data_IF_560813363218
#
_entry.id   IF_560813363218
#
_cell.length_a   1.000
_cell.length_b   1.000
_cell.length_c   1.000
_cell.angle_alpha   90.00
_cell.angle_beta   90.00
_cell.angle_gamma   90.00
#
_symmetry.space_group_name_H-M   'P 1'
#
loop_
_entity.id
_entity.type
_entity.pdbx_description
1 polymer ?
#
# COMPACT_ATOMS: atom_id res chain seq x y z
N UNK A 1 7.93 -18.15 -10.06
CA UNK A 1 6.56 -18.50 -9.22
C UNK A 1 5.61 -17.49 -9.64
N UNK A 2 4.26 -18.00 -9.25
CA UNK A 2 2.96 -17.29 -9.92
C UNK A 2 2.41 -17.75 -8.76
N UNK A 3 1.76 -15.83 -8.38
CA UNK A 3 1.17 -15.64 -7.25
C UNK A 3 -0.43 -15.30 -8.08
N UNK A 4 -0.94 -15.66 -6.63
CA UNK A 4 -2.55 -15.53 -6.74
C UNK A 4 -3.31 -13.96 -6.12
N UNK A 5 -3.97 -13.88 -6.53
CA UNK A 5 -5.01 -12.93 -5.53
C UNK A 5 -5.47 -13.08 -4.91
N UNK A 6 -5.43 -12.38 -3.47
CA UNK A 6 -6.99 -12.74 -2.80
C UNK A 6 -8.12 -12.28 -2.88
N UNK A 7 -8.42 -11.25 -4.00
CA UNK A 7 -9.81 -11.29 -4.06
C UNK A 7 -10.23 -12.24 -4.48
N UNK A 8 -11.96 -12.06 -4.20
CA UNK A 8 -12.72 -13.60 -4.59
C UNK A 8 -13.70 -12.83 -5.75
N UNK A 9 -14.17 -14.04 -6.33
CA UNK A 9 -15.02 -13.46 -7.96
C UNK A 9 -14.87 -12.47 -8.37
N UNK A 10 -13.79 -12.46 -9.19
CA UNK A 10 -12.94 -11.71 -9.85
C UNK A 10 -14.11 -11.85 -11.29
N UNK A 11 -14.73 -10.88 -11.73
CA UNK A 11 -15.54 -10.57 -13.60
C UNK A 11 -14.37 -9.46 -14.01
N UNK A 12 -14.21 -10.34 -15.15
CA UNK A 12 -12.64 -9.34 -15.91
C UNK A 12 -13.31 -7.88 -16.75
N UNK A 13 -14.93 -8.24 -16.66
CA UNK A 13 -15.77 -7.12 -17.94
C UNK A 13 -15.62 -5.85 -16.69
N UNK A 14 -15.79 -6.06 -15.33
CA UNK A 14 -16.08 -4.70 -14.40
C UNK A 14 -15.00 -4.62 -13.63
N UNK A 15 -13.95 -5.50 -13.54
CA UNK A 15 -12.73 -5.28 -12.57
C UNK A 15 -11.02 -4.91 -13.28
N UNK A 16 -10.50 -4.38 -12.57
CA UNK A 16 -8.81 -4.30 -13.26
C UNK A 16 -8.38 -4.68 -11.56
N UNK A 17 -7.22 -5.28 -12.50
CA UNK A 17 -6.27 -5.57 -11.01
C UNK A 17 -4.77 -5.24 -11.32
N UNK A 18 -3.99 -4.78 -9.78
CA UNK A 18 -2.73 -4.45 -10.01
C UNK A 18 -1.85 -5.28 -8.99
N UNK A 19 -0.72 -5.59 -9.17
CA UNK A 19 0.39 -6.00 -7.92
C UNK A 19 1.42 -5.95 -8.01
N UNK A 20 2.03 -5.34 -7.04
CA UNK A 20 3.27 -5.52 -6.45
C UNK A 20 4.22 -5.95 -5.64
N UNK A 21 4.79 -7.12 -6.18
CA UNK A 21 5.41 -7.78 -5.25
C UNK A 21 7.20 -8.14 -4.82
N UNK A 22 7.49 -8.74 -3.56
CA UNK A 22 8.50 -8.43 -3.01
C UNK A 22 9.05 -6.98 -3.02
N UNK A 23 8.54 -5.76 -2.65
CA UNK A 23 8.97 -4.35 -2.39
C UNK A 23 9.91 -4.73 -0.75
N UNK A 24 10.93 -3.49 -1.31
CA UNK A 24 11.81 -3.37 0.17
C UNK A 24 11.03 -2.65 1.13
N UNK A 25 9.31 -2.23 1.34
CA UNK A 25 8.84 -1.30 2.04
C UNK A 25 8.21 -2.00 2.81
N UNK A 26 7.94 -1.21 4.22
CA UNK A 26 7.17 -1.80 5.74
C UNK A 26 6.02 -1.92 5.23
N UNK A 27 5.53 -4.04 5.52
CA UNK A 27 4.16 -3.67 5.34
C UNK A 27 2.95 -3.55 6.24
N UNK A 28 3.60 -2.79 7.33
CA UNK A 28 2.61 -1.93 8.26
C UNK A 28 2.33 -0.75 7.76
N UNK A 29 3.18 -0.27 7.38
CA UNK A 29 3.11 1.01 6.70
C UNK A 29 2.05 0.74 5.26
N UNK A 30 2.46 0.12 4.39
CA UNK A 30 1.64 -0.24 3.32
C UNK A 30 -0.28 -0.79 3.44
N UNK A 31 0.19 -1.32 5.03
CA UNK A 31 -1.43 -1.96 5.59
C UNK A 31 -1.98 -0.08 5.70
N UNK A 32 -1.44 0.27 6.52
CA UNK A 32 -2.33 1.97 6.80
C UNK A 32 -2.89 2.37 5.22
N UNK A 33 -1.53 2.60 4.35
CA UNK A 33 -1.75 3.32 3.21
C UNK A 33 -3.37 2.74 2.44
N UNK A 34 -3.24 1.58 2.24
CA UNK A 34 -3.95 0.57 1.95
C UNK A 34 -5.38 0.71 2.44
N UNK A 35 -5.63 0.72 3.64
CA UNK A 35 -6.84 0.82 4.10
C UNK A 35 -7.45 2.59 4.17
N UNK A 36 -6.25 2.81 3.74
CA UNK A 36 -6.85 4.42 3.73
C UNK A 36 -7.33 5.17 2.31
N UNK A 37 -6.39 4.35 1.04
CA UNK A 37 -6.89 4.75 -0.48
C UNK A 37 -8.33 3.49 -0.76
N UNK A 38 -8.32 2.96 0.02
CA UNK A 38 -9.60 1.81 -0.35
C UNK A 38 -11.16 2.67 -0.34
N UNK A 39 -11.77 2.71 -1.11
CA UNK A 39 -13.19 3.29 -1.64
C UNK A 39 -13.22 4.24 -2.14
N UNK A 40 -11.60 4.80 -2.53
CA UNK A 40 -11.80 6.39 -2.92
C UNK A 40 -11.06 6.23 -4.61
N UNK A 41 -12.05 7.24 -5.81
CA UNK A 41 -11.58 7.44 -7.11
C UNK A 41 -9.90 6.80 -7.34
N UNK A 42 -9.20 6.30 -8.42
CA UNK A 42 -7.80 6.61 -8.59
C UNK A 42 -7.31 7.56 -8.20
N UNK A 43 -7.80 8.98 -9.08
CA UNK A 43 -7.43 10.66 -8.71
C UNK A 43 -7.25 11.02 -7.46
N UNK A 44 -8.40 10.32 -6.89
CA UNK A 44 -8.05 11.18 -5.19
C UNK A 44 -7.38 10.14 -4.44
N UNK A 45 -7.12 9.07 -4.68
CA UNK A 45 -6.03 8.08 -4.29
C UNK A 45 -4.39 8.82 -4.59
N UNK A 46 -4.35 9.26 -5.68
CA UNK A 46 -3.02 9.71 -6.61
C UNK A 46 -2.71 11.23 -5.46
N UNK A 47 -4.01 12.22 -5.56
CA UNK A 47 -3.43 13.42 -5.43
C UNK A 47 -2.95 13.34 -3.45
N UNK A 48 -4.47 12.38 -2.74
CA UNK A 48 -4.02 11.87 -1.52
C UNK A 48 -2.39 11.17 -1.36
N UNK A 49 -2.01 10.69 -2.10
CA UNK A 49 -0.24 9.77 -1.90
C UNK A 49 0.31 10.92 -2.25
N UNK A 50 0.10 11.86 -3.23
CA UNK A 50 1.44 13.03 -3.81
C UNK A 50 1.21 13.83 -1.98
N UNK A 51 0.30 14.26 -1.68
CA UNK A 51 0.17 14.88 -0.10
C UNK A 51 0.69 14.40 0.99
N UNK A 52 0.79 13.06 0.79
CA UNK A 52 1.60 12.55 1.93
C UNK A 52 3.34 12.17 1.31
N UNK A 53 3.45 12.03 0.47
CA UNK A 53 5.00 12.20 0.17
C UNK A 53 5.26 13.82 0.58
N UNK A 54 4.70 15.09 -0.34
CA UNK A 54 5.01 16.37 0.26
C UNK A 54 4.98 16.62 1.89
N UNK A 55 4.25 15.64 2.82
CA UNK A 55 4.13 15.79 3.97
C UNK A 55 3.17 16.63 4.63
N UNK A 56 2.08 16.75 3.45
CA UNK A 56 1.04 17.74 4.03
C UNK A 56 0.25 17.01 4.23
N UNK A 57 -0.24 15.83 4.13
CA UNK A 57 -1.50 15.01 4.60
C UNK A 57 -0.98 13.66 5.14
N UNK A 58 -0.57 13.50 6.89
CA UNK A 58 -0.73 12.50 7.20
C UNK A 58 -1.92 11.32 6.94
N UNK A 59 -1.13 9.81 6.51
CA UNK A 59 -1.68 8.76 7.46
C UNK A 59 -2.42 8.39 8.36
N UNK A 60 -3.37 8.22 8.16
CA UNK A 60 -3.87 7.66 9.91
C UNK A 60 -3.82 6.10 9.88
N UNK A 61 -2.75 6.09 11.18
CA UNK A 61 -2.17 4.44 11.77
C UNK A 61 -3.34 4.23 12.63
N UNK A 62 -4.39 3.02 12.02
CA UNK A 62 -5.34 2.93 13.19
C UNK A 62 -4.28 1.46 13.92
N UNK A 63 -4.20 0.29 13.38
CA UNK A 63 -3.65 -1.29 13.77
C UNK A 63 -1.98 -0.64 14.41
N UNK A 64 -1.36 -0.31 13.52
CA UNK A 64 -0.15 -0.18 14.39
C UNK A 64 -0.04 1.13 14.91
N UNK A 65 -0.55 1.36 15.75
CA UNK A 65 -0.47 2.47 16.51
C UNK A 65 0.42 2.89 17.37
N UNK A 66 0.72 1.87 18.14
CA UNK A 66 1.95 2.36 19.34
C UNK A 66 3.04 2.79 18.98
N UNK A 67 3.19 4.03 19.87
CA UNK A 67 4.00 5.05 20.42
C UNK A 67 4.16 5.96 18.95
N UNK A 68 3.18 6.18 18.16
CA UNK A 68 2.99 7.38 17.51
C UNK A 68 2.50 8.32 17.38
N UNK A 69 3.31 9.30 17.18
CA UNK A 69 2.93 10.80 17.56
C UNK A 69 1.21 11.19 17.46
N UNK A 70 1.00 11.78 17.74
CA UNK A 70 -0.45 13.00 17.64
C UNK A 70 -0.28 13.33 16.16
N UNK A 71 -1.05 13.86 14.66
CA UNK A 71 -1.05 15.01 14.09
C UNK A 71 -2.16 15.67 14.38
N UNK A 72 -1.77 16.85 13.42
CA UNK A 72 -2.68 17.83 13.39
C UNK A 72 -4.29 17.66 12.18
N UNK A 73 -3.85 16.26 11.30
CA UNK A 73 -4.63 16.42 10.03
C UNK A 73 -6.29 16.14 10.75
N UNK A 74 -7.56 16.74 9.87
CA UNK A 74 -8.52 15.79 10.48
C UNK A 74 -9.23 14.71 10.62
N UNK A 75 -9.34 13.95 11.76
CA UNK A 75 -10.03 12.76 11.93
C UNK A 75 -8.48 11.74 12.08
N UNK A 76 -7.26 12.04 12.24
CA UNK A 76 -6.27 11.69 12.23
C UNK A 76 -5.33 11.19 13.89
N UNK A 77 -5.72 10.81 15.02
CA UNK A 77 -5.07 10.89 16.14
C UNK A 77 -3.58 10.58 15.67
N UNK A 78 -3.37 9.53 15.64
CA UNK A 78 -2.15 8.75 15.61
C UNK A 78 -1.80 9.05 13.94
N UNK A 79 -0.80 9.55 13.23
CA UNK A 79 -0.05 9.22 12.02
C UNK A 79 0.95 9.24 11.82
N UNK A 80 1.49 9.12 10.42
CA UNK A 80 2.99 9.49 10.12
C UNK A 80 2.93 9.63 8.23
N UNK A 81 3.85 10.25 7.81
CA UNK A 81 4.36 10.01 6.36
C UNK A 81 4.97 8.86 5.69
N UNK A 82 4.57 8.26 5.66
CA UNK A 82 5.28 6.81 5.09
C UNK A 82 5.77 6.75 3.51
N UNK A 83 6.63 7.96 3.12
CA UNK A 83 6.90 8.30 2.03
C UNK A 83 7.55 7.38 0.51
N UNK A 84 8.49 6.51 1.43
CA UNK A 84 8.39 5.47 0.83
C UNK A 84 7.49 4.39 0.27
N UNK A 85 6.75 3.70 1.18
CA UNK A 85 5.59 3.02 0.46
C UNK A 85 4.80 4.04 -0.23
N UNK A 86 4.27 5.19 -0.28
CA UNK A 86 3.39 6.22 -0.41
C UNK A 86 3.91 6.28 -2.35
N UNK A 87 5.34 6.53 -2.27
CA UNK A 87 6.26 6.31 -3.78
C UNK A 87 5.67 5.07 -4.38
N UNK A 88 5.75 3.69 -3.92
CA UNK A 88 5.55 2.75 -4.29
C UNK A 88 3.83 2.29 -4.55
N UNK A 89 3.36 2.79 -3.90
CA UNK A 89 1.87 3.03 -4.04
C UNK A 89 1.70 3.74 -5.07
N UNK A 90 1.59 4.81 -5.34
CA UNK A 90 1.44 5.90 -6.74
C UNK A 90 2.09 5.01 -7.69
N UNK A 91 2.83 4.29 -7.84
CA UNK A 91 3.54 3.17 -9.06
C UNK A 91 2.51 2.28 -9.42
N UNK A 92 2.34 1.72 -8.54
CA UNK A 92 0.92 0.60 -8.45
C UNK A 92 -0.30 1.58 -8.85
N UNK A 93 -0.30 2.52 -8.39
CA UNK A 93 -1.76 2.90 -9.76
C UNK A 93 -1.88 3.16 -11.14
N UNK A 94 -0.54 3.63 -11.43
CA UNK A 94 -0.09 3.56 -12.65
C UNK A 94 -0.30 2.29 -13.70
N UNK A 95 0.19 1.45 -12.45
CA UNK A 95 0.19 0.26 -13.15
C UNK A 95 -1.26 -0.08 -13.71
N UNK A 96 -2.06 0.20 -12.69
CA UNK A 96 -3.90 -0.09 -12.47
C UNK A 96 -4.61 0.40 -13.45
N UNK A 97 -4.45 2.18 -13.78
CA UNK A 97 -4.37 2.88 -15.16
C UNK A 97 -4.13 2.45 -16.03
N UNK A 98 -2.69 2.18 -16.86
CA UNK A 98 -2.56 1.35 -17.76
C UNK A 98 -3.24 0.15 -17.86
N UNK A 99 -3.62 -0.63 -17.20
CA UNK A 99 -4.62 -2.15 -17.08
C UNK A 99 -6.02 -1.93 -17.33
N UNK A 100 -6.39 -0.59 -16.53
CA UNK A 100 -7.81 -0.21 -17.02
C UNK A 100 -7.90 0.20 -18.70
N UNK A 101 -6.95 1.04 -18.93
CA UNK A 101 -7.16 1.46 -20.54
C UNK A 101 -6.85 0.26 -21.73
N UNK A 102 -6.15 -0.07 -21.35
CA UNK A 102 -5.76 -1.66 -21.90
C UNK A 102 -7.49 -2.36 -22.35
N UNK A 103 -7.52 -2.19 -21.00
CA UNK A 103 -9.22 -2.81 -21.04
C UNK A 103 -10.56 -2.33 -21.62
N UNK A 104 -10.26 -0.87 -22.03
CA UNK A 104 -11.37 0.36 -22.60
C UNK A 104 -12.16 0.23 -21.19
N UNK A 105 -11.83 0.29 -20.18
CA UNK A 105 -12.46 1.08 -19.18
C UNK A 105 -12.53 2.83 -18.55
N UNK A 106 -13.50 3.06 -18.41
CA UNK A 106 -13.45 4.58 -18.01
C UNK A 106 -13.20 4.62 -16.79
N UNK A 107 -11.90 5.75 -17.05
CA UNK A 107 -10.89 5.87 -15.94
C UNK A 107 -11.21 6.87 -14.66
N UNK A 108 -12.42 7.53 -15.16
CA UNK A 108 -13.38 8.14 -14.01
C UNK A 108 -13.66 7.58 -13.12
N UNK A 109 -15.07 6.72 -13.40
CA UNK A 109 -15.72 5.45 -13.42
C UNK A 109 -15.25 4.64 -12.47
N UNK A 110 -14.09 4.54 -12.26
CA UNK A 110 -12.53 3.56 -11.82
C UNK A 110 -12.49 3.78 -10.13
N UNK A 111 -12.67 2.85 -9.15
CA UNK A 111 -13.17 3.09 -7.88
C UNK A 111 -12.39 1.72 -7.34
N UNK A 112 -11.39 2.34 -6.32
CA UNK A 112 -10.51 1.06 -5.82
C UNK A 112 -11.45 0.33 -4.52
N UNK A 113 -12.04 -0.87 -5.00
CA UNK A 113 -12.85 -1.41 -4.02
C UNK A 113 -11.98 -2.32 -3.22
N UNK A 114 -10.69 -2.95 -3.26
CA UNK A 114 -9.93 -3.98 -2.57
C UNK A 114 -8.72 -3.43 -2.85
N UNK A 115 -7.78 -3.33 -1.35
CA UNK A 115 -6.59 -3.13 -1.16
C UNK A 115 -6.05 -4.24 -0.21
N UNK A 116 -5.09 -5.54 -0.83
CA UNK A 116 -4.43 -6.31 0.09
C UNK A 116 -3.00 -5.97 0.22
N UNK A 117 -2.56 -6.52 1.54
CA UNK A 117 -1.20 -5.94 1.63
C UNK A 117 -1.00 -7.50 2.44
N UNK A 118 0.54 -8.23 2.10
CA UNK A 118 0.85 -9.64 2.05
C UNK A 118 2.45 -8.93 2.94
N UNK A 119 2.75 -10.19 3.96
CA UNK A 119 4.23 -10.45 4.14
C UNK A 119 4.49 -10.84 2.88
N UNK A 120 5.88 -10.57 2.57
CA UNK A 120 6.68 -11.65 1.39
C UNK A 120 7.36 -12.23 2.55
N UNK A 121 8.98 -12.57 1.44
CA UNK A 121 9.65 -13.18 1.92
C UNK A 121 10.59 -12.45 2.95
N UNK A 122 10.85 -12.85 4.27
CA UNK A 122 11.96 -12.60 5.34
C UNK A 122 13.82 -12.12 4.27
N UNK A 123 14.61 -11.41 4.40
CA UNK A 123 15.63 -11.66 4.25
C UNK A 123 16.15 -11.43 6.08
N UNK A 124 16.72 -12.57 6.68
CA UNK A 124 17.70 -12.82 7.57
C UNK A 124 18.97 -12.55 7.47
N UNK A 125 19.49 -11.47 8.75
CA UNK A 125 20.84 -11.22 8.80
C UNK A 125 21.03 -10.99 10.06
N UNK A 126 22.13 -10.96 10.84
CA UNK A 126 22.41 -10.79 12.13
C UNK A 126 22.83 -9.40 12.53
N UNK A 127 23.13 -8.55 13.51
CA UNK A 127 23.68 -7.73 14.15
C UNK A 127 24.59 -8.50 15.97
N UNK A 128 25.75 -8.05 15.41
CA UNK A 128 26.78 -8.49 16.36
C UNK A 128 26.24 -7.43 17.60
N UNK A 129 26.66 -7.79 18.79
CA UNK A 129 25.91 -7.35 20.07
C UNK A 129 27.08 -7.35 21.13
N UNK A 130 26.79 -6.36 22.37
CA UNK A 130 27.92 -6.54 23.34
C UNK A 130 28.58 -8.41 23.69
N UNK A 131 28.92 -8.25 24.51
CA UNK A 131 29.31 -9.74 25.45
C UNK A 131 29.50 -10.82 24.06
N UNK A 132 29.69 -10.92 22.84
CA UNK A 132 29.83 -11.32 21.95
C UNK A 132 28.41 -12.38 21.55
N UNK A 133 27.40 -11.73 21.49
CA UNK A 133 26.20 -11.73 21.28
C UNK A 133 25.37 -11.74 20.13
N UNK A 134 24.67 -12.10 19.38
CA UNK A 134 24.26 -11.77 17.79
C UNK A 134 22.68 -11.50 18.09
N UNK A 135 22.18 -10.45 17.71
CA UNK A 135 20.72 -10.85 17.43
C UNK A 135 20.39 -10.33 16.24
N UNK A 136 19.14 -10.81 15.67
CA UNK A 136 18.74 -11.51 14.35
C UNK A 136 17.89 -10.24 14.34
N UNK A 137 18.43 -9.47 12.46
CA UNK A 137 18.16 -8.17 11.83
C UNK A 137 17.45 -9.05 10.89
N UNK A 138 15.77 -8.63 10.95
CA UNK A 138 14.79 -9.11 9.87
C UNK A 138 13.73 -8.38 8.95
N UNK A 139 14.59 -8.15 7.83
CA UNK A 139 13.87 -7.38 7.03
C UNK A 139 12.58 -8.25 6.28
N UNK A 140 11.36 -7.47 6.20
CA UNK A 140 10.61 -8.26 5.47
C UNK A 140 9.83 -7.62 4.25
N UNK A 141 10.09 -8.37 2.87
CA UNK A 141 9.57 -8.05 2.01
C UNK A 141 8.09 -7.61 1.84
N UNK A 142 7.40 -7.02 0.93
CA UNK A 142 5.83 -6.70 1.05
C UNK A 142 5.13 -7.08 -0.37
N UNK A 143 4.00 -7.69 -0.49
CA UNK A 143 3.21 -7.68 -1.79
C UNK A 143 1.95 -6.77 -1.28
N UNK A 144 1.51 -6.11 -2.38
CA UNK A 144 0.40 -5.45 -2.49
C UNK A 144 -0.61 -5.56 -3.49
N UNK A 145 -1.72 -5.60 -3.34
CA UNK A 145 -2.70 -6.03 -4.72
C UNK A 145 -3.69 -5.08 -4.45
N UNK A 146 -4.08 -4.09 -5.71
CA UNK A 146 -4.94 -3.79 -5.74
C UNK A 146 -5.94 -4.20 -6.57
N UNK A 147 -7.70 -4.23 -6.14
CA UNK A 147 -8.45 -4.22 -7.33
C UNK A 147 -10.11 -3.27 -7.41
N UNK A 148 -9.51 -2.66 -8.61
CA UNK A 148 -10.49 -1.97 -8.79
C UNK A 148 -11.57 -1.95 -9.88
N UNK A 149 -12.53 -1.75 -9.83
CA UNK A 149 -14.55 -1.44 -10.18
C UNK A 149 -14.58 -0.54 -10.85
N UNK A 150 -15.35 -0.41 -12.09
CA UNK A 150 -16.02 0.47 -12.65
C UNK A 150 -17.06 0.52 -11.77
N UNK A 151 -17.79 1.72 -11.51
CA UNK A 151 -18.94 1.83 -11.29
C UNK A 151 -20.44 2.18 -12.20
#
# INVERSE_FOLDING_TARGET
>A
MQFKYAFQNYDKTRHVRASTREKTISHKHAREIGVAIKGLSIESARSFLQSVINLERAVPFRRYNNEVGHKSDTGVMAGRYPKKAATEFVKLLDNLESNAEYRGMDLDRLKIINVTVHKGRKIERFTPRAMGRASPRIDILTHVELVAQEI
#
